data_IF_213556456266
#
_entry.id   IF_213556456266
#
_cell.length_a   1.000
_cell.length_b   1.000
_cell.length_c   1.000
_cell.angle_alpha   90.00
_cell.angle_beta   90.00
_cell.angle_gamma   90.00
#
_symmetry.space_group_name_H-M   'P 1'
#
loop_
_entity.id
_entity.type
_entity.pdbx_description
1 polymer ?
#
# COMPACT_ATOMS: atom_id res chain seq x y z
N UNK A 1 -9.74 -9.43 0.72
CA UNK A 1 -9.59 -9.09 1.80
C UNK A 1 -8.98 -10.46 2.90
N UNK A 2 -10.33 -11.19 2.74
CA UNK A 2 -10.03 -12.16 4.04
C UNK A 2 -9.01 -12.85 4.11
N UNK A 3 -9.04 -13.24 3.28
CA UNK A 3 -7.77 -14.51 2.92
C UNK A 3 -6.17 -13.51 2.84
N UNK A 4 -6.04 -12.40 2.32
CA UNK A 4 -4.99 -11.61 2.71
C UNK A 4 -4.77 -11.32 3.88
N UNK A 5 -5.68 -10.81 5.16
CA UNK A 5 -5.99 -10.82 6.06
C UNK A 5 -5.10 -11.96 6.86
N UNK A 6 -6.00 -13.09 6.92
CA UNK A 6 -5.38 -14.48 7.76
C UNK A 6 -4.31 -14.80 7.14
N UNK A 7 -3.61 -14.85 5.67
CA UNK A 7 -2.40 -14.72 5.25
C UNK A 7 -0.97 -13.96 6.31
N UNK A 8 -1.65 -12.62 6.21
CA UNK A 8 -0.84 -11.64 7.20
C UNK A 8 -0.52 -12.16 8.58
N UNK A 9 -1.82 -12.69 9.45
CA UNK A 9 -2.45 -12.98 10.78
C UNK A 9 -0.95 -14.26 10.43
N UNK A 10 -0.98 -15.13 9.81
CA UNK A 10 -0.38 -16.30 10.15
C UNK A 10 1.51 -16.02 9.72
N UNK A 11 1.62 -15.23 9.02
CA UNK A 11 3.09 -14.50 9.23
C UNK A 11 3.55 -13.67 10.00
N UNK A 12 2.68 -13.56 10.93
CA UNK A 12 3.25 -12.48 11.72
C UNK A 12 3.61 -11.09 11.35
N UNK A 13 2.63 -10.73 9.89
CA UNK A 13 3.03 -9.35 9.52
C UNK A 13 1.59 -8.35 10.15
N UNK A 14 1.91 -7.81 10.62
CA UNK A 14 1.32 -6.44 10.94
C UNK A 14 0.80 -5.41 10.18
N UNK A 15 -0.22 -5.40 10.53
CA UNK A 15 -1.32 -4.73 8.89
C UNK A 15 -1.25 -2.83 9.66
N UNK A 16 -0.98 -2.36 8.53
CA UNK A 16 -1.00 -0.73 8.45
C UNK A 16 -1.63 0.23 7.67
N UNK A 17 -2.95 0.50 8.11
CA UNK A 17 -3.60 1.28 7.10
C UNK A 17 -4.67 2.14 7.80
N UNK A 18 -5.11 2.87 6.94
CA UNK A 18 -5.97 3.85 6.92
C UNK A 18 -7.26 3.93 7.71
N UNK A 19 -6.84 3.13 8.73
CA UNK A 19 -8.73 2.81 10.46
C UNK A 19 -9.58 3.01 9.40
N UNK A 20 -10.27 2.70 8.30
CA UNK A 20 -11.31 3.09 7.88
C UNK A 20 -12.42 2.15 8.07
N UNK A 21 -13.49 2.64 8.76
CA UNK A 21 -14.52 1.20 9.03
C UNK A 21 -15.70 0.42 8.07
N UNK A 22 -15.45 1.07 6.84
CA UNK A 22 -16.32 0.28 5.50
C UNK A 22 -14.92 -0.71 4.33
N UNK A 23 -15.54 -0.96 3.60
CA UNK A 23 -14.69 -1.69 2.55
C UNK A 23 -13.92 -2.50 2.95
N UNK A 24 -13.03 -2.78 1.95
CA UNK A 24 -11.80 -3.43 2.10
C UNK A 24 -11.02 -3.59 3.23
N UNK A 25 -10.76 -2.11 3.24
CA UNK A 25 -10.52 -1.87 4.45
C UNK A 25 -10.39 -2.27 6.06
N UNK A 26 -11.62 -2.34 6.10
CA UNK A 26 -12.41 -2.82 7.16
C UNK A 26 -12.43 -4.75 6.54
N UNK A 27 -12.32 -5.29 5.74
CA UNK A 27 -12.35 -6.48 5.74
C UNK A 27 -11.18 -7.46 5.78
N UNK A 28 -10.01 -6.85 5.27
CA UNK A 28 -8.82 -7.32 5.90
C UNK A 28 -8.52 -6.70 7.46
N UNK A 29 -8.72 -5.89 8.05
CA UNK A 29 -8.25 -5.67 8.97
C UNK A 29 -9.18 -6.12 10.03
N UNK A 30 -10.29 -6.56 9.93
CA UNK A 30 -10.85 -7.83 10.56
C UNK A 30 -10.75 -9.37 10.57
N UNK A 31 -10.40 -9.32 9.29
CA UNK A 31 -9.54 -10.62 8.84
C UNK A 31 -8.31 -10.99 9.94
N UNK A 32 -7.24 -10.05 9.89
CA UNK A 32 -6.30 -10.05 10.70
C UNK A 32 -6.45 -10.16 12.05
N UNK A 33 -7.33 -9.55 12.68
CA UNK A 33 -7.65 -9.35 14.04
C UNK A 33 -8.42 -10.89 14.35
N UNK A 34 -9.19 -11.34 13.48
CA UNK A 34 -10.20 -12.81 13.90
C UNK A 34 -9.15 -13.58 13.99
N UNK A 35 -8.06 -13.85 13.17
CA UNK A 35 -7.26 -14.76 13.19
C UNK A 35 -5.77 -14.37 14.16
N UNK A 36 -5.72 -13.20 14.96
CA UNK A 36 -4.66 -12.96 15.95
C UNK A 36 -3.35 -12.22 15.57
N UNK A 37 -3.77 -11.81 14.28
CA UNK A 37 -2.79 -11.00 14.29
C UNK A 37 -3.01 -9.37 14.91
N UNK A 38 -2.16 -8.36 14.69
CA UNK A 38 -2.10 -7.02 14.91
C UNK A 38 -2.26 -5.86 13.26
N UNK A 39 -3.45 -4.94 14.34
CA UNK A 39 -4.00 -3.72 12.92
C UNK A 39 -3.29 -2.79 13.54
N UNK A 40 -2.51 -1.41 13.11
CA UNK A 40 -2.41 -0.09 13.53
C UNK A 40 -3.07 0.62 12.35
N UNK A 41 -3.91 1.16 12.51
CA UNK A 41 -4.55 2.59 12.00
C UNK A 41 -4.20 3.55 11.96
N UNK A 42 -3.99 4.53 11.21
CA UNK A 42 -3.27 5.95 10.90
C UNK A 42 -4.51 6.89 10.56
N UNK A 43 -4.90 7.99 11.17
CA UNK A 43 -6.25 8.41 10.91
C UNK A 43 -6.01 9.95 11.26
N UNK A 44 -6.65 10.75 10.35
CA UNK A 44 -6.76 12.68 10.98
C UNK A 44 -7.70 12.03 11.80
N UNK A 45 -7.55 13.47 12.65
CA UNK A 45 -8.63 13.46 13.77
C UNK A 45 -10.28 13.92 13.55
N UNK A 46 -10.20 14.67 12.19
CA UNK A 46 -11.47 15.38 11.94
C UNK A 46 -11.96 13.97 10.99
N UNK A 47 -11.37 12.77 10.76
CA UNK A 47 -12.14 11.93 10.50
C UNK A 47 -13.09 10.70 11.81
N UNK A 48 -11.67 10.92 12.51
CA UNK A 48 -12.31 10.26 14.26
C UNK A 48 -13.26 10.95 15.02
N UNK A 49 -13.50 12.17 14.57
CA UNK A 49 -14.44 13.38 15.14
C UNK A 49 -16.05 12.86 14.52
N UNK A 50 -16.00 11.77 13.50
CA UNK A 50 -16.62 11.62 12.49
C UNK A 50 -17.36 10.27 12.65
N UNK A 51 -16.62 9.72 13.58
CA UNK A 51 -16.38 8.08 13.66
C UNK A 51 -16.58 7.36 12.79
N UNK A 52 -15.52 7.91 11.33
CA UNK A 52 -15.52 7.22 10.72
C UNK A 52 -14.24 6.00 11.00
N UNK A 53 -13.34 5.95 11.89
CA UNK A 53 -12.81 5.35 12.40
C UNK A 53 -13.16 3.20 12.43
N UNK A 54 -12.09 2.63 12.63
CA UNK A 54 -12.81 1.25 13.22
C UNK A 54 -12.04 1.09 14.08
N UNK A 55 -13.22 0.87 15.40
CA UNK A 55 -13.49 0.91 16.50
C UNK A 55 -12.17 -0.25 17.20
N UNK A 56 -12.19 -1.89 16.58
CA UNK A 56 -11.55 -2.57 16.97
C UNK A 56 -10.31 -3.45 16.88
N UNK A 57 -9.24 -2.30 16.19
CA UNK A 57 -7.69 -2.07 15.64
C UNK A 57 -7.03 -2.28 17.17
N UNK A 58 -6.09 -2.77 17.17
CA UNK A 58 -4.86 -2.90 18.24
C UNK A 58 -4.23 -1.73 18.68
N UNK A 59 -4.19 -0.61 17.49
CA UNK A 59 -3.66 0.58 18.17
C UNK A 59 -4.20 1.83 16.89
N UNK A 60 -4.63 2.77 17.09
CA UNK A 60 -5.03 4.16 16.25
C UNK A 60 -4.58 5.07 16.50
N UNK A 61 -3.50 5.06 15.70
CA UNK A 61 -2.70 7.11 15.82
C UNK A 61 -3.38 7.94 14.69
N UNK A 62 -3.90 8.83 15.70
CA UNK A 62 -4.20 9.98 15.01
C UNK A 62 -3.07 11.32 14.84
N UNK A 63 -3.41 11.70 13.25
CA UNK A 63 -2.50 12.79 12.85
C UNK A 63 -3.67 13.81 12.37
N UNK A 64 -2.95 14.84 11.96
CA UNK A 64 -3.57 16.42 11.71
C UNK A 64 -3.79 16.71 10.69
N UNK A 65 -3.25 15.80 9.25
CA UNK A 65 -3.80 15.80 8.07
C UNK A 65 -3.62 14.46 7.08
N UNK A 66 -3.71 14.80 5.95
CA UNK A 66 -4.11 13.50 4.89
C UNK A 66 -2.64 13.29 4.85
N UNK A 67 -1.80 14.32 4.45
CA UNK A 67 -0.45 14.23 4.27
C UNK A 67 0.32 13.92 4.90
N UNK A 68 0.09 13.72 6.57
CA UNK A 68 0.57 13.49 7.76
C UNK A 68 0.43 11.68 7.93
N UNK A 69 -1.07 11.54 7.70
CA UNK A 69 -1.60 9.75 7.56
C UNK A 69 -0.27 9.23 6.49
N UNK A 70 -0.57 9.82 5.28
CA UNK A 70 0.31 8.96 4.25
C UNK A 70 1.52 8.61 4.26
N UNK A 71 2.58 9.69 4.78
CA UNK A 71 3.80 9.66 5.40
C UNK A 71 4.00 8.73 6.28
N UNK A 72 3.31 8.56 7.49
CA UNK A 72 2.94 7.94 8.97
C UNK A 72 2.69 6.32 8.32
N UNK A 73 2.22 6.60 7.72
CA UNK A 73 1.77 4.96 7.03
C UNK A 73 2.89 4.49 6.47
N UNK A 74 3.58 5.36 5.49
CA UNK A 74 4.51 4.60 4.59
C UNK A 74 5.89 4.59 5.51
N UNK A 75 6.10 5.81 6.68
CA UNK A 75 7.19 5.47 7.40
C UNK A 75 7.42 4.25 8.69
N UNK A 76 5.98 3.44 8.68
CA UNK A 76 5.86 2.64 9.43
C UNK A 76 5.63 0.76 8.53
N UNK A 77 5.45 1.47 7.37
CA UNK A 77 6.01 -0.29 6.60
C UNK A 77 6.95 -0.50 5.99
N UNK A 78 7.58 -1.68 6.20
CA UNK A 78 8.28 -2.64 5.59
C UNK A 78 8.16 -3.00 3.70
N UNK A 79 6.57 -2.51 3.13
CA UNK A 79 6.30 -2.96 2.21
C UNK A 79 4.64 -2.41 2.21
N UNK A 80 4.23 -2.84 0.42
CA UNK A 80 2.70 -2.09 0.80
C UNK A 80 2.42 -3.09 -0.67
N UNK A 81 0.92 -3.38 0.18
CA UNK A 81 0.16 -4.37 -1.14
C UNK A 81 -1.09 -3.17 -0.99
N UNK A 82 -1.31 -3.01 -2.14
CA UNK A 82 -2.62 -2.04 -3.24
C UNK A 82 -3.61 -2.99 -3.43
N UNK A 83 -4.72 -2.78 -2.57
CA UNK A 83 -6.05 -3.60 -2.89
C UNK A 83 -6.82 -3.03 -3.85
N UNK A 84 -7.37 -3.59 -4.40
CA UNK A 84 -8.80 -2.79 -5.46
C UNK A 84 -9.50 -1.46 -4.79
N UNK A 85 -9.63 -0.53 -5.00
CA UNK A 85 -10.12 0.30 -4.60
C UNK A 85 -10.46 1.75 -5.18
N UNK A 86 -11.05 2.92 -4.78
CA UNK A 86 -11.28 4.52 -5.44
C UNK A 86 -10.38 5.46 -5.42
N UNK A 87 -10.58 6.75 -5.69
CA UNK A 87 -9.48 7.50 -6.09
C UNK A 87 -8.43 7.59 -5.07
N UNK A 88 -8.93 7.71 -3.56
CA UNK A 88 -8.25 7.99 -2.05
C UNK A 88 -7.02 6.16 -2.73
N UNK A 89 -7.36 4.86 -2.90
CA UNK A 89 -6.47 4.39 -3.25
C UNK A 89 -5.42 4.45 -3.94
N UNK A 90 -6.03 4.98 -5.28
CA UNK A 90 -5.14 5.40 -6.69
C UNK A 90 -4.43 6.47 -6.22
N UNK A 91 -4.28 7.31 -5.35
CA UNK A 91 -3.82 8.86 -5.02
C UNK A 91 -2.84 8.32 -4.60
N UNK A 92 -2.87 7.32 -3.55
CA UNK A 92 -2.04 7.13 -2.37
C UNK A 92 -0.98 6.28 -3.10
N UNK A 93 -1.20 4.88 -3.54
CA UNK A 93 -0.49 4.52 -4.64
C UNK A 93 0.48 5.01 -5.18
N UNK A 94 0.14 5.95 -6.85
CA UNK A 94 1.10 6.82 -7.23
C UNK A 94 1.71 7.90 -6.57
N UNK A 95 1.29 8.08 -5.49
CA UNK A 95 2.23 9.04 -4.67
C UNK A 95 3.58 8.09 -3.81
N UNK A 96 3.03 6.78 -3.62
CA UNK A 96 4.60 5.87 -3.24
C UNK A 96 5.14 5.71 -4.56
N UNK A 97 4.57 5.38 -5.21
CA UNK A 97 5.35 5.39 -6.34
C UNK A 97 6.30 6.11 -7.37
N UNK A 98 5.68 7.42 -6.67
CA UNK A 98 6.70 8.44 -6.79
C UNK A 98 7.77 8.96 -5.84
N UNK A 99 7.46 8.05 -4.76
CA UNK A 99 8.33 8.46 -3.71
C UNK A 99 9.51 7.69 -4.15
N UNK A 100 8.83 5.90 -4.57
CA UNK A 100 10.20 5.46 -4.84
C UNK A 100 11.22 5.41 -6.11
N UNK A 101 10.31 6.31 -7.38
CA UNK A 101 11.04 6.94 -8.30
C UNK A 101 12.03 7.83 -7.64
N UNK A 102 11.57 8.47 -6.79
CA UNK A 102 12.59 9.29 -6.14
C UNK A 102 13.34 9.08 -5.21
N UNK A 103 13.66 7.59 -4.57
CA UNK A 103 14.26 6.98 -3.69
C UNK A 103 13.81 8.02 -2.17
N UNK A 104 12.75 8.25 -2.40
CA UNK A 104 12.04 8.48 -0.64
C UNK A 104 11.72 7.55 -0.43
N UNK A 105 10.99 6.09 -0.42
CA UNK A 105 10.59 4.85 -0.38
C UNK A 105 11.12 3.78 -1.40
N UNK A 106 12.07 3.14 -0.58
CA UNK A 106 12.51 1.83 -0.96
C UNK A 106 11.94 0.56 -0.82
N UNK A 107 11.03 -0.08 -0.06
CA UNK A 107 10.39 -1.15 0.13
C UNK A 107 9.66 -1.81 -0.60
N UNK A 108 9.09 -3.02 -0.96
CA UNK A 108 8.15 -3.34 -1.76
C UNK A 108 7.02 -2.90 -2.55
N UNK A 109 6.68 -2.93 -3.35
CA UNK A 109 5.54 -1.85 -3.40
C UNK A 109 4.58 -3.17 -4.17
N UNK A 110 3.57 -4.12 -4.29
CA UNK A 110 2.79 -5.13 -4.64
C UNK A 110 1.44 -4.31 -4.82
N UNK A 111 0.62 -4.79 -5.94
CA UNK A 111 -0.62 -4.28 -6.59
C UNK A 111 -0.89 -5.31 -6.83
N UNK A 112 -2.07 -5.84 -5.81
CA UNK A 112 -2.79 -6.89 -6.29
C UNK A 112 -4.18 -6.84 -6.75
N UNK A 113 -3.74 -7.19 -8.02
CA UNK A 113 -4.94 -7.35 -9.33
C UNK A 113 -5.66 -8.14 -9.66
N UNK A 114 -6.77 -8.42 -9.04
CA UNK A 114 -7.23 -9.55 -9.01
C UNK A 114 -8.61 -8.99 -9.74
N UNK A 115 -8.86 -10.32 -10.71
CA UNK A 115 -9.60 -10.21 -11.80
C UNK A 115 -9.67 -8.81 -12.55
N UNK A 116 -8.63 -8.72 -12.95
CA UNK A 116 -7.55 -7.42 -13.60
C UNK A 116 -8.27 -6.01 -13.25
N UNK A 117 -8.35 -5.83 -12.56
CA UNK A 117 -8.99 -4.73 -11.82
C UNK A 117 -8.37 -2.88 -11.96
N UNK A 118 -6.73 -3.55 -11.90
CA UNK A 118 -5.67 -2.84 -12.05
C UNK A 118 -4.70 -2.77 -13.34
N UNK A 119 -5.60 -3.50 -14.58
CA UNK A 119 -5.19 -3.55 -15.79
C UNK A 119 -5.21 -2.10 -16.69
N UNK A 120 -6.11 -0.94 -16.44
CA UNK A 120 -5.85 0.02 -16.95
C UNK A 120 -5.35 0.94 -16.50
N UNK A 121 -4.74 1.39 -14.92
CA UNK A 121 -3.90 1.70 -14.28
C UNK A 121 -2.45 1.17 -14.85
N UNK A 122 -1.85 0.02 -14.59
CA UNK A 122 -1.04 -1.05 -15.48
C UNK A 122 -0.57 -0.48 -16.97
N UNK A 123 -1.53 -0.60 -17.65
CA UNK A 123 -1.22 0.05 -19.41
C UNK A 123 -0.63 1.36 -19.27
N UNK A 124 -1.72 2.04 -18.38
CA UNK A 124 -1.42 3.78 -18.45
C UNK A 124 0.07 3.86 -17.73
N UNK A 125 0.87 2.95 -16.55
CA UNK A 125 2.19 3.10 -16.54
C UNK A 125 2.91 2.78 -17.26
N UNK A 126 2.32 1.64 -18.20
CA UNK A 126 3.28 0.91 -19.07
C UNK A 126 3.84 2.03 -20.27
N UNK A 127 2.56 2.79 -20.92
CA UNK A 127 2.58 3.95 -21.96
C UNK A 127 3.08 5.22 -21.03
N UNK A 128 3.56 5.31 -19.92
CA UNK A 128 4.10 6.06 -19.30
C UNK A 128 5.53 6.16 -19.42
N UNK A 129 5.91 5.06 -19.83
CA UNK A 129 6.98 4.44 -19.56
C UNK A 129 7.59 4.10 -21.47
N UNK A 130 6.83 4.13 -22.23
CA UNK A 130 6.90 3.67 -23.05
C UNK A 130 7.10 4.91 -23.99
N UNK A 131 6.34 5.89 -23.64
CA UNK A 131 6.41 7.31 -24.27
C UNK A 131 7.47 8.02 -23.14
N UNK A 132 8.34 7.31 -22.72
CA UNK A 132 10.05 8.33 -22.26
C UNK A 132 8.84 9.37 -20.94
N UNK A 133 8.05 9.45 -20.69
CA UNK A 133 7.56 10.42 -19.38
C UNK A 133 7.69 9.87 -18.01
N UNK A 134 8.43 8.39 -18.11
CA UNK A 134 9.04 7.69 -17.20
C UNK A 134 9.98 7.16 -17.88
N UNK A 135 11.33 6.50 -17.30
CA UNK A 135 12.10 6.04 -17.35
C UNK A 135 12.41 4.60 -17.41
N UNK A 136 12.45 3.20 -18.64
CA UNK A 136 12.63 2.06 -18.58
C UNK A 136 12.92 1.25 -17.37
N UNK A 137 13.76 1.98 -16.29
CA UNK A 137 13.90 0.83 -15.17
C UNK A 137 13.07 1.28 -14.42
N UNK A 138 11.91 2.66 -14.48
CA UNK A 138 10.54 2.51 -13.46
C UNK A 138 9.90 1.68 -13.49
N UNK A 139 9.69 0.98 -14.61
CA UNK A 139 8.80 -0.68 -14.89
C UNK A 139 8.73 -1.21 -13.55
N UNK A 140 10.25 -1.04 -12.72
CA UNK A 140 10.12 -2.54 -12.17
C UNK A 140 10.32 -1.60 -10.33
N UNK A 141 9.72 -0.27 -10.29
CA UNK A 141 9.63 -0.16 -9.24
C UNK A 141 8.06 -0.57 -8.12
N UNK A 142 7.26 -1.31 -9.08
CA UNK A 142 6.14 -2.11 -8.32
C UNK A 142 6.31 -3.39 -8.86
N UNK A 143 5.37 -4.09 -8.29
CA UNK A 143 5.24 -6.21 -8.49
C UNK A 143 3.57 -6.17 -8.83
N UNK A 144 3.11 -6.64 -9.67
CA UNK A 144 1.53 -7.41 -9.96
C UNK A 144 1.76 -8.83 -9.13
N UNK A 145 1.12 -9.11 -8.22
CA UNK A 145 0.35 -10.36 -7.90
C UNK A 145 -1.44 -10.50 -8.15
N UNK A 146 -1.38 -11.65 -8.40
CA UNK A 146 -2.72 -12.30 -8.98
C UNK A 146 -3.63 -12.72 -7.81
N UNK A 147 -3.16 -12.94 -6.71
CA UNK A 147 -3.55 -13.90 -5.54
C UNK A 147 -2.92 -13.48 -4.49
N UNK A 148 -3.86 -13.14 -3.11
CA UNK A 148 -3.42 -12.93 -1.99
C UNK A 148 -1.95 -13.50 -1.09
N UNK A 149 -1.71 -14.80 -1.64
CA UNK A 149 -0.59 -15.89 -1.08
C UNK A 149 0.71 -14.95 -2.26
N UNK A 150 0.63 -14.80 -2.90
CA UNK A 150 1.73 -14.10 -4.17
C UNK A 150 1.71 -13.01 -3.92
N UNK A 151 1.51 -11.43 -3.10
CA UNK A 151 1.24 -10.56 -2.80
C UNK A 151 2.23 -10.69 -1.10
N UNK A 152 1.85 -11.50 -0.26
CA UNK A 152 2.90 -11.81 0.93
C UNK A 152 3.71 -12.07 0.22
N UNK A 153 4.22 -13.20 -0.47
CA UNK A 153 5.72 -13.52 -0.88
C UNK A 153 6.17 -12.44 -1.76
N UNK A 154 5.79 -11.60 -2.84
CA UNK A 154 6.38 -10.47 -3.16
C UNK A 154 6.82 -9.61 -1.76
N UNK A 155 5.95 -9.27 -1.52
CA UNK A 155 6.70 -8.29 0.08
C UNK A 155 7.76 -8.29 0.59
N UNK A 156 7.83 -10.12 0.82
CA UNK A 156 9.08 -10.65 1.48
C UNK A 156 10.32 -10.95 0.98
N UNK A 157 9.78 -11.12 -0.06
CA UNK A 157 11.25 -11.64 -1.51
C UNK A 157 11.38 -10.43 -2.36
N UNK A 158 10.82 -9.84 -2.59
CA UNK A 158 11.27 -8.18 -3.33
C UNK A 158 12.56 -7.35 -2.80
N UNK A 159 13.64 -7.79 -3.54
CA UNK A 159 14.63 -6.64 -2.22
C UNK A 159 14.22 -5.52 -2.86
N UNK A 160 15.20 -4.79 -1.75
CA UNK A 160 14.98 -3.17 -1.41
C UNK A 160 15.15 -2.49 -2.31
N UNK A 161 15.13 -1.22 -2.76
CA UNK A 161 15.13 -0.41 -4.37
C UNK A 161 16.40 0.00 -4.06
N UNK A 162 16.93 0.29 -5.46
CA UNK A 162 18.64 1.03 -4.78
C UNK A 162 18.65 2.51 -4.29
N UNK A 163 19.10 2.85 -3.47
CA UNK A 163 19.30 4.15 -3.28
C UNK A 163 19.41 4.98 -4.31
N UNK A 164 20.50 4.67 -4.94
CA UNK A 164 21.19 5.18 -6.00
C UNK A 164 20.34 5.90 -6.84
N UNK A 165 19.46 5.83 -6.97
CA UNK A 165 18.06 6.09 -7.89
C UNK A 165 18.63 7.52 -8.08
N UNK A 166 18.21 8.10 -6.77
CA UNK A 166 18.30 9.75 -6.50
C UNK A 166 19.24 10.29 -7.43
N UNK A 167 20.50 9.73 -8.19
CA UNK A 167 20.88 10.41 -8.65
C UNK A 167 20.42 10.61 -10.44
N UNK A 168 19.60 9.69 -10.67
CA UNK A 168 18.99 9.51 -11.90
C UNK A 168 17.23 9.70 -11.85
N UNK A 169 16.87 10.31 -10.79
CA UNK A 169 15.76 10.86 -10.32
C UNK A 169 14.84 11.67 -10.89
N UNK A 170 15.89 12.42 -12.07
CA UNK A 170 15.32 13.51 -12.93
C UNK A 170 14.91 12.70 -13.76
N UNK A 171 13.65 13.29 -14.81
CA UNK A 171 13.40 13.02 -16.20
C UNK A 171 14.36 13.59 -17.03
#
# INVERSE_FOLDING_TARGET
ADTLGRLLAEHRIRLINGAGSIGLMRSVADAVLKNGGEVTGVIPRFMVEQNWHHTGLTELIEVESMHERKRKMADLSDGIIALPGGCGTLEELLEIITWKQLGLYLNPIVILNIKGYFDPLLAMLQKAVDENFMRAQHSAIWHVAATAGEAVELVHTVPLWDASIRKFAAI
#
